data_IF_534379190747
#
_entry.id   IF_534379190747
#
_cell.length_a   1.000
_cell.length_b   1.000
_cell.length_c   1.000
_cell.angle_alpha   90.00
_cell.angle_beta   90.00
_cell.angle_gamma   90.00
#
_symmetry.space_group_name_H-M   'P 1'
#
loop_
_entity.id
_entity.type
_entity.pdbx_description
1 polymer ?
#
# COMPACT_ATOMS: atom_id res chain seq x y z
N UNK A 1 -2.13 -96.53 -13.08
CA UNK A 1 -3.03 -95.96 -11.21
C UNK A 1 -3.18 -94.45 -11.29
N UNK A 2 -3.94 -94.06 -11.71
CA UNK A 2 -4.77 -93.15 -11.57
C UNK A 2 -4.62 -91.75 -10.70
N UNK A 3 -4.67 -90.67 -11.03
CA UNK A 3 -5.25 -89.27 -10.30
C UNK A 3 -4.35 -88.50 -9.91
N UNK A 4 -4.34 -87.24 -9.99
CA UNK A 4 -5.10 -85.87 -9.86
C UNK A 4 -4.83 -84.48 -10.53
N UNK A 5 -5.51 -83.85 -10.58
CA UNK A 5 -4.90 -82.32 -10.99
C UNK A 5 -5.65 -81.84 -10.19
N UNK A 6 -4.60 -80.51 -9.75
CA UNK A 6 -4.57 -79.71 -8.87
C UNK A 6 -4.76 -78.04 -9.33
N UNK A 7 -6.05 -77.57 -8.93
CA UNK A 7 -6.29 -75.78 -9.22
C UNK A 7 -4.92 -75.16 -8.50
N UNK A 8 -4.58 -73.86 -9.21
CA UNK A 8 -5.55 -72.60 -8.74
C UNK A 8 -4.71 -71.69 -9.60
N UNK A 9 -5.91 -70.63 -9.97
CA UNK A 9 -6.13 -69.34 -10.19
C UNK A 9 -4.82 -67.93 -10.68
N UNK A 10 -4.90 -67.71 -11.74
CA UNK A 10 -4.47 -66.33 -12.14
C UNK A 10 -4.60 -65.28 -11.20
N UNK A 11 -3.50 -64.13 -10.61
CA UNK A 11 -3.87 -62.62 -10.36
C UNK A 11 -2.91 -61.86 -11.60
N UNK A 12 -3.83 -60.91 -12.42
CA UNK A 12 -2.83 -59.73 -13.05
C UNK A 12 -2.42 -58.64 -12.18
N UNK A 13 -1.37 -58.32 -12.08
CA UNK A 13 -0.75 -57.14 -11.86
C UNK A 13 -0.96 -56.16 -12.86
N UNK A 14 -1.61 -55.49 -13.11
CA UNK A 14 -1.56 -54.47 -13.90
C UNK A 14 -1.01 -52.58 -13.58
N UNK A 15 0.28 -52.84 -13.69
CA UNK A 15 1.23 -51.77 -13.62
C UNK A 15 0.70 -50.39 -13.65
N UNK A 16 -0.24 -49.48 -13.20
CA UNK A 16 -0.42 -48.24 -13.19
C UNK A 16 0.69 -47.68 -13.16
N UNK A 17 1.37 -46.76 -13.88
CA UNK A 17 2.34 -45.91 -14.25
C UNK A 17 1.67 -44.02 -13.59
N UNK A 18 1.37 -43.76 -12.58
CA UNK A 18 0.82 -42.26 -12.59
C UNK A 18 1.85 -41.23 -12.52
N UNK A 19 1.65 -40.90 -14.04
CA UNK A 19 2.20 -39.68 -13.71
C UNK A 19 2.34 -38.73 -13.15
N UNK A 20 2.98 -38.47 -12.20
CA UNK A 20 2.74 -37.12 -11.61
C UNK A 20 3.11 -35.94 -12.22
N UNK A 21 2.99 -35.14 -12.31
CA UNK A 21 2.44 -33.86 -13.57
C UNK A 21 3.44 -32.90 -12.16
N UNK A 22 4.38 -32.94 -12.08
CA UNK A 22 5.17 -31.88 -11.16
C UNK A 22 4.74 -30.13 -11.79
N UNK A 23 3.75 -30.05 -11.25
CA UNK A 23 3.75 -28.41 -11.32
C UNK A 23 4.81 -27.31 -10.43
N UNK A 24 6.04 -26.82 -11.48
CA UNK A 24 6.74 -26.00 -10.98
C UNK A 24 5.64 -24.46 -10.63
N UNK A 25 6.04 -24.66 -9.55
CA UNK A 25 5.75 -23.78 -8.60
C UNK A 25 6.82 -22.43 -8.83
N UNK A 26 6.86 -21.40 -9.53
CA UNK A 26 7.86 -20.33 -9.75
C UNK A 26 7.91 -19.94 -8.59
N UNK A 27 9.48 -20.57 -7.92
CA UNK A 27 9.89 -19.37 -6.50
C UNK A 27 10.32 -18.26 -6.82
N UNK A 28 9.42 -17.46 -7.67
CA UNK A 28 9.70 -15.73 -7.77
C UNK A 28 9.25 -14.82 -6.99
N UNK A 29 9.18 -15.33 -5.45
CA UNK A 29 8.90 -14.38 -4.58
C UNK A 29 9.61 -14.53 -2.76
N UNK A 30 9.94 -15.54 -2.54
CA UNK A 30 10.08 -16.16 -1.21
C UNK A 30 11.95 -16.14 -0.82
N UNK A 31 12.69 -15.58 -1.85
CA UNK A 31 13.82 -15.03 -1.55
C UNK A 31 14.72 -13.43 -2.04
N UNK A 32 14.27 -12.93 -1.45
CA UNK A 32 14.45 -11.61 -1.06
C UNK A 32 15.25 -11.85 0.06
N UNK A 33 16.89 -11.56 -0.21
CA UNK A 33 17.80 -11.78 1.15
C UNK A 33 17.56 -11.28 2.55
N UNK A 34 16.90 -11.94 3.76
CA UNK A 34 16.56 -11.49 4.80
C UNK A 34 17.75 -9.96 5.10
N UNK A 35 19.24 -10.55 4.86
CA UNK A 35 20.34 -9.41 5.32
C UNK A 35 19.83 -8.06 4.13
N UNK A 36 18.96 -7.97 2.79
CA UNK A 36 18.93 -7.23 2.37
C UNK A 36 17.66 -6.40 2.76
N UNK A 37 16.18 -7.39 3.42
CA UNK A 37 15.36 -6.43 4.18
C UNK A 37 16.01 -5.65 5.42
N UNK A 38 16.46 -6.36 6.03
CA UNK A 38 17.51 -6.16 7.26
C UNK A 38 18.05 -4.46 6.80
N UNK A 39 18.37 -4.27 5.87
CA UNK A 39 19.48 -3.20 5.45
C UNK A 39 18.78 -2.27 4.62
N UNK A 40 17.65 -2.74 4.09
CA UNK A 40 16.78 -1.82 3.98
C UNK A 40 16.39 -0.64 4.25
N UNK A 41 15.70 -0.75 5.69
CA UNK A 41 15.25 0.13 6.88
C UNK A 41 16.27 1.15 7.19
N UNK A 42 16.99 1.24 7.31
CA UNK A 42 18.11 2.19 7.52
C UNK A 42 18.43 2.82 6.43
N UNK A 43 18.81 2.13 5.43
CA UNK A 43 19.48 3.03 4.09
C UNK A 43 17.75 3.89 3.77
N UNK A 44 17.08 3.44 3.81
CA UNK A 44 15.58 3.88 2.93
C UNK A 44 15.25 5.35 4.27
N UNK A 45 15.26 4.78 4.79
CA UNK A 45 14.83 6.16 6.42
C UNK A 45 16.04 7.61 6.50
N UNK A 46 16.99 7.46 5.51
CA UNK A 46 17.82 8.14 5.31
C UNK A 46 17.40 9.33 3.95
N UNK A 47 16.36 8.50 3.33
CA UNK A 47 15.90 9.33 2.02
C UNK A 47 14.66 9.97 2.52
N UNK A 48 13.73 10.13 4.22
CA UNK A 48 12.36 10.29 4.18
C UNK A 48 12.77 11.41 5.29
N UNK A 49 12.05 12.69 5.23
CA UNK A 49 11.64 13.71 5.89
C UNK A 49 10.38 13.92 6.51
N UNK A 50 10.37 14.80 7.33
CA UNK A 50 9.10 14.68 7.53
C UNK A 50 8.09 16.21 6.91
N UNK A 51 8.43 16.79 6.84
CA UNK A 51 8.44 17.60 5.42
C UNK A 51 7.79 17.06 4.01
N UNK A 52 6.80 17.36 3.23
CA UNK A 52 6.06 18.61 3.02
C UNK A 52 4.87 19.47 3.57
N UNK A 53 4.39 19.24 4.05
CA UNK A 53 2.95 19.34 5.23
C UNK A 53 3.56 20.38 6.44
N UNK A 54 3.25 21.35 6.38
CA UNK A 54 3.20 22.25 7.93
C UNK A 54 1.70 22.72 8.55
N UNK A 55 2.13 22.55 9.72
CA UNK A 55 2.97 21.62 10.38
C UNK A 55 3.29 20.19 9.91
N UNK A 56 4.37 19.61 10.68
CA UNK A 56 4.51 18.12 10.34
C UNK A 56 3.64 17.41 10.76
N UNK A 57 3.12 16.00 10.35
CA UNK A 57 2.10 15.07 10.69
C UNK A 57 3.11 14.11 11.44
N UNK A 58 2.81 14.09 12.08
CA UNK A 58 3.68 13.02 13.27
C UNK A 58 3.80 11.85 13.22
N UNK A 59 2.81 11.33 12.26
CA UNK A 59 2.89 9.75 11.66
C UNK A 59 3.17 9.52 10.33
N UNK A 60 3.61 10.41 9.51
CA UNK A 60 4.31 10.24 8.07
C UNK A 60 5.59 10.94 8.33
N UNK A 61 6.23 9.86 7.13
CA UNK A 61 7.24 10.39 6.23
C UNK A 61 7.48 10.37 5.21
N UNK A 62 7.81 11.77 4.49
CA UNK A 62 7.59 11.89 3.28
C UNK A 62 8.98 11.78 1.81
N UNK A 63 9.25 11.41 0.67
CA UNK A 63 10.42 11.19 0.17
C UNK A 63 9.71 12.43 -1.07
N UNK A 64 10.96 13.03 -1.19
CA UNK A 64 11.00 13.65 -2.59
C UNK A 64 11.18 12.80 -3.50
N UNK A 65 10.64 13.21 -4.87
CA UNK A 65 10.69 12.26 -5.99
C UNK A 65 11.20 12.98 -6.69
N UNK A 66 10.96 14.25 -6.97
CA UNK A 66 11.26 15.24 -8.27
C UNK A 66 9.85 15.99 -8.64
N UNK A 67 10.04 17.14 -9.27
CA UNK A 67 8.60 17.72 -9.80
C UNK A 67 7.88 17.91 -9.01
N UNK A 68 7.71 18.26 -8.04
CA UNK A 68 6.49 18.55 -6.63
C UNK A 68 5.82 17.29 -6.79
N UNK A 69 6.42 16.14 -6.51
CA UNK A 69 6.05 14.93 -6.23
C UNK A 69 6.53 14.08 -5.36
N UNK A 70 5.84 13.50 -4.51
CA UNK A 70 6.61 12.87 -2.86
C UNK A 70 5.60 11.46 -2.89
N UNK A 71 6.35 10.31 -2.84
CA UNK A 71 6.12 9.20 -2.32
C UNK A 71 5.82 9.18 -0.37
N UNK A 72 4.99 8.61 0.53
CA UNK A 72 5.04 8.83 1.47
C UNK A 72 4.57 7.61 2.47
N UNK A 73 5.07 7.59 3.63
CA UNK A 73 4.33 6.33 4.60
C UNK A 73 3.24 7.22 5.70
N UNK A 74 2.42 6.31 5.57
CA UNK A 74 1.37 6.94 7.09
C UNK A 74 1.30 5.83 7.79
N UNK A 75 1.63 5.89 9.08
CA UNK A 75 1.71 5.13 10.66
C UNK A 75 0.77 5.27 11.33
N UNK A 76 0.33 4.30 11.77
CA UNK A 76 -0.66 3.86 12.83
C UNK A 76 -0.75 4.65 13.88
N UNK A 77 0.94 5.31 14.16
CA UNK A 77 0.80 5.97 15.57
C UNK A 77 2.17 7.01 14.50
N UNK A 78 2.26 8.10 15.86
CA UNK A 78 3.36 8.95 15.76
C UNK A 78 4.79 8.21 15.55
N UNK A 79 5.57 8.63 14.45
CA UNK A 79 6.87 7.71 14.05
C UNK A 79 7.85 7.70 15.28
N UNK A 80 7.51 8.42 16.08
CA UNK A 80 8.77 8.00 17.26
C UNK A 80 7.97 7.47 18.28
N UNK A 81 6.77 6.58 17.90
CA UNK A 81 6.36 5.43 18.83
C UNK A 81 7.27 4.00 18.57
N UNK A 82 7.43 3.07 18.77
CA UNK A 82 8.74 2.22 18.84
C UNK A 82 7.08 0.90 18.57
N UNK A 83 6.50 1.35 18.18
CA UNK A 83 5.23 0.37 18.01
C UNK A 83 4.77 0.26 16.70
N UNK A 84 5.29 1.98 16.53
CA UNK A 84 4.48 2.38 15.09
C UNK A 84 4.79 1.15 14.15
N UNK A 85 3.67 1.02 13.29
CA UNK A 85 4.08 0.48 11.69
C UNK A 85 3.66 1.00 10.75
N UNK A 86 3.47 1.15 9.45
CA UNK A 86 3.01 1.76 8.22
C UNK A 86 1.79 1.09 7.98
N UNK A 87 0.90 1.49 7.71
CA UNK A 87 -0.60 1.24 7.21
C UNK A 87 -1.31 1.94 5.81
N UNK A 88 -0.59 3.07 5.53
CA UNK A 88 -0.39 2.61 4.07
C UNK A 88 0.94 3.85 3.57
N UNK A 89 1.19 3.53 2.56
CA UNK A 89 1.99 3.69 1.51
C UNK A 89 1.41 4.61 0.36
N UNK A 90 1.76 5.73 0.26
CA UNK A 90 1.04 6.82 -0.41
C UNK A 90 1.90 7.94 -1.68
N UNK A 91 0.97 8.54 -2.64
CA UNK A 91 2.11 9.31 -3.47
C UNK A 91 1.44 10.40 -3.62
N UNK A 92 2.21 11.66 -3.80
CA UNK A 92 1.49 12.85 -3.41
C UNK A 92 1.87 13.99 -4.73
N UNK A 93 0.88 14.82 -4.95
CA UNK A 93 1.52 15.71 -6.34
C UNK A 93 0.80 17.08 -5.32
N UNK A 94 2.06 17.96 -5.90
CA UNK A 94 1.60 19.36 -5.81
C UNK A 94 0.54 19.58 -6.73
N UNK A 95 -0.32 20.81 -6.00
CA UNK A 95 -1.94 21.81 -6.59
C UNK A 95 -2.13 22.44 -6.05
N UNK A 96 -3.39 23.13 -6.77
CA UNK A 96 -4.50 23.88 -5.57
C UNK A 96 -5.45 23.06 -4.96
N UNK A 97 -6.22 23.44 -4.25
CA UNK A 97 -7.62 22.90 -3.74
C UNK A 97 -9.09 23.29 -5.00
N UNK A 98 -8.71 23.08 -5.72
CA UNK A 98 -9.68 23.20 -7.06
C UNK A 98 -9.90 22.28 -7.51
N UNK A 99 -11.14 21.53 -8.40
CA UNK A 99 -11.70 20.51 -8.79
C UNK A 99 -10.75 19.93 -9.89
N UNK A 100 -10.43 21.29 -10.70
CA UNK A 100 -9.54 20.87 -11.87
C UNK A 100 -8.25 20.76 -12.03
N UNK A 101 -7.68 21.06 -10.62
CA UNK A 101 -6.26 20.97 -10.33
C UNK A 101 -5.73 19.35 -9.45
N UNK A 102 -7.09 18.61 -8.96
CA UNK A 102 -7.41 17.28 -8.68
C UNK A 102 -6.45 16.28 -9.76
N UNK A 103 -6.02 15.23 -9.56
CA UNK A 103 -5.48 14.91 -10.67
C UNK A 103 -6.73 13.55 -10.86
N UNK A 104 -6.97 13.68 -12.39
CA UNK A 104 -8.29 12.44 -12.66
C UNK A 104 -9.61 12.76 -12.15
N UNK A 105 -9.61 14.38 -11.38
CA UNK A 105 -10.74 14.45 -10.60
C UNK A 105 -11.28 13.98 -9.56
N UNK A 106 -9.73 13.12 -8.90
CA UNK A 106 -9.79 11.60 -8.05
C UNK A 106 -10.23 10.24 -8.34
N UNK A 107 -10.69 10.16 -9.23
CA UNK A 107 -10.96 9.13 -10.06
C UNK A 107 -9.72 7.83 -9.55
N UNK A 108 -8.41 8.45 -9.83
CA UNK A 108 -7.30 7.65 -9.58
C UNK A 108 -6.74 7.58 -7.96
N UNK A 109 -7.76 8.28 -7.65
CA UNK A 109 -7.15 8.12 -5.52
C UNK A 109 -6.65 9.19 -5.21
N UNK A 110 -6.48 10.05 -5.79
CA UNK A 110 -6.01 11.50 -5.37
C UNK A 110 -7.14 12.53 -4.28
N UNK A 111 -7.70 12.02 -3.41
CA UNK A 111 -8.94 12.30 -2.72
C UNK A 111 -8.46 12.80 -1.69
N UNK A 112 -7.55 13.30 -0.79
CA UNK A 112 -7.14 13.91 0.06
C UNK A 112 -6.54 15.13 -0.07
N UNK A 113 -6.52 16.22 0.29
CA UNK A 113 -5.76 17.60 0.37
C UNK A 113 -5.42 17.81 1.55
N UNK A 114 -4.10 18.27 1.17
CA UNK A 114 -2.89 19.04 2.68
C UNK A 114 -2.67 20.34 2.41
N UNK A 115 -2.97 21.75 2.76
CA UNK A 115 -2.23 22.35 2.49
C UNK A 115 -0.58 22.78 3.06
N UNK A 116 0.07 23.32 2.11
CA UNK A 116 1.54 23.29 2.67
C UNK A 116 1.82 24.63 3.34
N UNK A 117 0.77 25.41 3.90
CA UNK A 117 0.99 26.29 4.28
C UNK A 117 0.52 26.67 5.66
N UNK A 118 1.23 26.96 7.00
CA UNK A 118 0.17 26.65 7.99
C UNK A 118 -0.88 27.56 8.23
N UNK A 119 -2.20 26.63 8.62
CA UNK A 119 -3.45 27.13 8.45
C UNK A 119 -3.59 27.92 10.13
N UNK A 120 -4.52 28.66 10.44
CA UNK A 120 -4.45 29.45 11.71
C UNK A 120 -5.36 28.83 12.22
N UNK A 121 -6.15 28.05 11.66
CA UNK A 121 -7.40 27.34 12.36
C UNK A 121 -7.82 26.06 11.74
N UNK A 122 -7.32 25.27 11.28
CA UNK A 122 -7.65 24.18 10.69
C UNK A 122 -6.48 23.31 11.55
N UNK A 123 -7.34 21.72 11.80
CA UNK A 123 -6.30 20.76 12.03
C UNK A 123 -5.65 20.21 11.35
N UNK A 124 -4.02 20.57 11.13
CA UNK A 124 -3.09 20.04 10.47
C UNK A 124 -3.23 20.64 9.08
N UNK A 125 -4.04 21.49 8.29
CA UNK A 125 -4.03 21.70 6.72
C UNK A 125 -5.04 20.92 6.18
N UNK A 126 -5.80 20.33 6.55
CA UNK A 126 -6.56 19.21 5.86
C UNK A 126 -7.74 19.98 5.30
N UNK A 127 -7.48 19.50 4.06
CA UNK A 127 -8.56 20.40 3.09
C UNK A 127 -8.04 21.85 2.68
N UNK A 128 -8.53 22.70 2.15
CA UNK A 128 -7.94 24.05 1.34
C UNK A 128 -9.38 25.25 1.36
N UNK A 129 -8.74 26.45 1.01
CA UNK A 129 -9.69 27.49 0.31
C UNK A 129 -9.89 27.34 -1.26
N UNK A 130 -10.69 27.89 -1.95
CA UNK A 130 -10.52 27.66 -3.00
C UNK A 130 -9.22 27.93 -4.06
N UNK A 131 -8.80 27.68 -4.81
CA UNK A 131 -7.19 27.82 -5.37
C UNK A 131 -6.00 28.05 -3.92
N UNK A 132 -6.11 27.27 -3.14
CA UNK A 132 -5.04 27.48 -2.15
C UNK A 132 -3.98 26.48 -2.58
N UNK A 133 -2.75 26.62 -2.55
CA UNK A 133 -1.91 25.71 -2.47
C UNK A 133 -1.32 24.88 -1.88
N UNK A 134 -0.99 23.27 -2.05
CA UNK A 134 -0.74 22.23 -1.10
C UNK A 134 -1.03 20.95 -2.26
N UNK A 135 -1.24 19.80 -1.62
CA UNK A 135 -0.62 18.50 -2.17
C UNK A 135 -2.07 17.93 -2.04
N UNK A 136 -2.18 17.09 -3.35
CA UNK A 136 -3.19 15.70 -3.27
C UNK A 136 -2.60 14.84 -2.79
N UNK A 137 -2.79 13.72 -2.12
CA UNK A 137 -2.67 13.05 -1.88
C UNK A 137 -3.74 11.37 -2.30
N UNK A 138 -2.77 10.58 -2.65
CA UNK A 138 -3.90 8.96 -2.77
C UNK A 138 -2.91 8.09 -1.67
N UNK A 139 -3.85 7.57 -0.75
CA UNK A 139 -3.41 6.72 0.06
C UNK A 139 -3.88 4.96 -0.37
N UNK A 140 -2.61 3.95 -0.08
CA UNK A 140 -2.59 2.60 -0.59
C UNK A 140 -2.62 2.20 0.76
N UNK A 141 -3.58 1.50 1.09
CA UNK A 141 -3.87 0.70 2.44
C UNK A 141 -2.56 -0.94 2.09
N UNK A 142 -1.94 -1.38 3.07
CA UNK A 142 -0.73 -1.66 2.99
C UNK A 142 -1.59 -3.22 3.85
N UNK A 143 -2.96 -3.91 4.22
CA UNK A 143 -2.81 -5.06 4.83
C UNK A 143 -4.67 -4.02 5.57
N UNK A 144 -5.48 -5.35 5.52
CA UNK A 144 -6.92 -5.47 6.54
C UNK A 144 -6.82 -4.36 7.79
N UNK A 145 -7.41 -3.22 8.17
CA UNK A 145 -7.45 -2.64 9.27
C UNK A 145 -8.43 -1.68 9.55
N UNK A 146 -9.10 -1.00 11.06
CA UNK A 146 -10.12 -0.13 10.96
C UNK A 146 -9.13 1.06 11.30
N UNK A 147 -9.21 2.35 11.08
CA UNK A 147 -9.41 3.42 11.40
C UNK A 147 -10.60 4.25 11.35
N UNK A 148 -10.90 5.46 12.13
CA UNK A 148 -12.01 6.45 11.82
C UNK A 148 -13.14 6.32 11.47
N UNK A 149 -13.72 4.59 12.05
CA UNK A 149 -14.98 4.06 11.73
C UNK A 149 -15.08 3.28 10.68
N UNK A 150 -14.16 3.25 9.84
CA UNK A 150 -13.79 2.62 8.06
C UNK A 150 -13.08 1.17 8.34
N UNK A 151 -13.25 0.39 7.55
CA UNK A 151 -12.87 -1.04 7.73
C UNK A 151 -11.70 -0.69 6.05
N UNK A 152 -10.66 -0.67 5.87
CA UNK A 152 -9.71 -0.63 5.11
C UNK A 152 -8.99 -1.96 4.73
N UNK A 153 -9.52 -2.59 2.92
CA UNK A 153 -8.73 -3.36 2.40
C UNK A 153 -7.46 -2.89 1.95
N UNK A 154 -6.37 -3.89 1.39
CA UNK A 154 -4.72 -3.51 0.63
C UNK A 154 -5.73 -3.24 -0.79
N UNK A 155 -4.55 -1.70 -0.91
CA UNK A 155 -5.17 -1.17 -2.48
C UNK A 155 -5.73 0.13 -2.28
N UNK A 156 -5.75 1.08 -2.91
CA UNK A 156 -6.04 2.44 -3.47
C UNK A 156 -7.56 2.77 -2.43
N UNK A 157 -7.49 3.55 -1.49
CA UNK A 157 -7.85 3.88 -0.20
C UNK A 157 -9.16 5.23 -0.93
N UNK A 158 -9.60 5.04 -1.90
CA UNK A 158 -10.52 5.89 -2.77
C UNK A 158 -11.60 6.66 -1.75
N UNK A 159 -11.94 6.39 -0.64
CA UNK A 159 -12.85 6.81 0.67
C UNK A 159 -11.74 7.38 1.76
N UNK A 160 -11.00 7.48 1.80
CA UNK A 160 -9.83 7.78 3.23
C UNK A 160 -9.88 9.36 2.95
N UNK A 161 -10.44 9.79 4.04
CA UNK A 161 -10.71 11.01 4.46
C UNK A 161 -10.74 12.04 3.73
N UNK A 162 -11.66 11.96 1.99
CA UNK A 162 -11.83 12.94 1.24
C UNK A 162 -11.93 13.93 0.93
N UNK A 163 -11.39 15.00 0.68
CA UNK A 163 -11.36 16.60 1.31
C UNK A 163 -12.56 17.08 -0.43
N UNK A 164 -13.48 17.53 -0.44
CA UNK A 164 -14.45 17.56 -1.90
C UNK A 164 -13.78 19.02 -2.31
N UNK A 165 -13.17 19.60 -3.10
CA UNK A 165 -12.54 20.53 -3.80
C UNK A 165 -13.30 21.24 -4.60
N UNK A 166 -13.47 22.81 -4.23
CA UNK A 166 -14.82 23.77 -5.14
C UNK A 166 -14.05 23.27 -6.40
N UNK A 167 -14.84 24.27 -7.32
CA UNK A 167 -14.34 25.06 -8.84
C UNK A 167 -13.63 25.90 -8.58
N UNK A 168 -12.59 26.25 -9.62
CA UNK A 168 -11.87 27.66 -9.15
C UNK A 168 -12.18 28.75 -10.42
N UNK A 169 -12.97 29.43 -10.55
CA UNK A 169 -13.00 30.31 -11.69
C UNK A 169 -11.57 30.76 -12.26
#
# INVERSE_FOLDING_TARGET
MMVKQGWFRVNFAVLVTSMVFFVWAETGSAAVAKEALEHLGPTLAKSYMAQPIIPPLRNHLWMDVGDGRYAFLHFNKPVSDPKARPIFIGDAVKGRFCSQDQPDRGKTGFVHFHRTVKPETAKHGHGGFAGEEGIWLRHIALGEFDMMKRHFTPGIAHNFMPTPPPFCP
#
